data_IF_658039371445
#
_entry.id   IF_658039371445
#
_cell.length_a   1.000
_cell.length_b   1.000
_cell.length_c   1.000
_cell.angle_alpha   90.00
_cell.angle_beta   90.00
_cell.angle_gamma   90.00
#
_symmetry.space_group_name_H-M   'P 1'
#
loop_
_entity.id
_entity.type
_entity.pdbx_description
1 polymer ?
#
# COMPACT_ATOMS: atom_id res chain seq x y z
N UNK A 1 5.10 -16.73 -5.67
CA UNK A 1 4.74 -15.41 -6.28
C UNK A 1 5.78 -14.11 -7.19
N UNK A 2 6.81 -14.55 -7.01
CA UNK A 2 7.82 -13.56 -8.19
C UNK A 2 8.10 -14.66 -8.87
N UNK A 3 7.58 -15.39 -9.92
CA UNK A 3 8.09 -16.84 -10.60
C UNK A 3 7.64 -15.85 -12.17
N UNK A 4 7.08 -14.80 -12.48
CA UNK A 4 6.71 -14.58 -13.30
C UNK A 4 7.38 -12.98 -13.68
N UNK A 5 8.74 -12.24 -12.71
CA UNK A 5 9.30 -11.27 -12.78
C UNK A 5 10.41 -11.84 -13.36
N UNK A 6 11.06 -10.85 -13.88
CA UNK A 6 12.51 -10.62 -14.42
C UNK A 6 13.54 -11.02 -12.86
N UNK A 7 14.54 -11.36 -13.34
CA UNK A 7 15.85 -11.64 -12.20
C UNK A 7 15.76 -10.02 -11.43
N UNK A 8 15.98 -9.20 -12.61
CA UNK A 8 15.96 -7.92 -12.40
C UNK A 8 15.00 -7.17 -11.38
N UNK A 9 13.44 -7.42 -11.66
CA UNK A 9 12.30 -6.85 -10.60
C UNK A 9 12.02 -7.69 -9.60
N UNK A 10 12.74 -9.05 -9.52
CA UNK A 10 13.74 -9.85 -8.04
C UNK A 10 14.20 -8.90 -7.10
N UNK A 11 15.29 -8.31 -7.66
CA UNK A 11 16.12 -7.74 -7.39
C UNK A 11 15.76 -6.39 -6.75
N UNK A 12 14.89 -5.64 -7.31
CA UNK A 12 14.31 -4.44 -7.00
C UNK A 12 13.59 -4.78 -5.76
N UNK A 13 12.57 -5.53 -5.86
CA UNK A 13 11.79 -6.23 -5.01
C UNK A 13 12.66 -6.24 -3.37
N UNK A 14 13.86 -7.20 -3.16
CA UNK A 14 14.57 -7.04 -2.32
C UNK A 14 15.34 -5.97 -1.87
N UNK A 15 15.32 -4.62 -2.98
CA UNK A 15 15.87 -3.79 -1.84
C UNK A 15 15.33 -2.73 -1.76
N UNK A 16 14.13 -3.35 -2.48
CA UNK A 16 12.75 -2.08 -1.45
C UNK A 16 12.05 -2.73 -0.27
N UNK A 17 12.70 -4.20 0.37
CA UNK A 17 12.81 -4.89 1.55
C UNK A 17 13.70 -4.56 2.72
N UNK A 18 14.70 -3.94 1.96
CA UNK A 18 16.09 -3.44 2.63
C UNK A 18 15.72 -2.20 2.91
N UNK A 19 15.44 -1.67 2.19
CA UNK A 19 15.50 0.14 2.63
C UNK A 19 13.99 0.24 3.34
N UNK A 20 13.06 -0.33 3.09
CA UNK A 20 11.95 -0.32 3.92
C UNK A 20 12.25 -0.80 6.07
N UNK A 21 13.45 -1.72 5.67
CA UNK A 21 13.83 -1.82 6.85
C UNK A 21 15.21 -1.17 7.70
N UNK A 22 15.79 -0.97 6.77
CA UNK A 22 16.65 0.59 6.82
C UNK A 22 15.69 1.74 7.40
N UNK A 23 14.60 2.33 6.83
CA UNK A 23 13.97 3.20 7.33
C UNK A 23 12.88 2.97 9.18
N UNK A 24 12.89 1.35 9.21
CA UNK A 24 12.10 1.09 10.38
C UNK A 24 10.45 0.90 9.81
N UNK A 25 10.57 1.07 8.70
CA UNK A 25 8.66 1.04 7.92
C UNK A 25 8.53 -0.93 8.24
N UNK A 26 7.42 -0.91 8.93
CA UNK A 26 6.07 -2.07 8.98
C UNK A 26 5.66 -2.42 7.90
N UNK A 27 5.50 -1.65 6.63
CA UNK A 27 5.24 -1.83 5.20
C UNK A 27 5.54 -1.33 4.19
N UNK A 28 5.54 -2.30 3.01
CA UNK A 28 6.15 -1.72 1.78
C UNK A 28 5.88 -0.88 1.02
N UNK A 29 5.64 0.13 1.13
CA UNK A 29 4.74 1.71 0.40
C UNK A 29 5.48 1.65 -1.07
N UNK A 30 5.11 2.61 -1.64
CA UNK A 30 5.41 2.73 -3.18
C UNK A 30 6.84 3.69 -2.94
N UNK A 31 7.00 4.18 -2.28
CA UNK A 31 8.32 4.78 -1.87
C UNK A 31 9.73 3.80 -1.78
N UNK A 32 9.28 2.95 -1.27
CA UNK A 32 10.52 1.51 -0.82
C UNK A 32 11.06 1.42 -2.22
N UNK A 33 9.62 0.48 -2.99
CA UNK A 33 9.77 0.31 -4.11
C UNK A 33 10.50 1.60 -4.91
N UNK A 34 10.41 2.88 -5.28
CA UNK A 34 11.20 3.92 -5.62
C UNK A 34 12.48 3.56 -5.16
N UNK A 35 13.14 3.81 -4.31
CA UNK A 35 14.01 3.51 -3.80
C UNK A 35 15.00 2.19 -3.88
N UNK A 36 14.22 0.95 -4.24
CA UNK A 36 15.25 -0.05 -5.05
C UNK A 36 15.04 -0.46 -6.28
N UNK A 37 14.05 0.70 -7.05
CA UNK A 37 14.78 0.37 -8.07
C UNK A 37 15.61 1.57 -8.94
N UNK A 38 15.85 2.83 -7.73
CA UNK A 38 16.96 4.01 -7.99
C UNK A 38 18.35 2.80 -7.80
N UNK A 39 18.13 2.40 -6.67
CA UNK A 39 19.77 1.08 -6.01
C UNK A 39 19.46 0.10 -6.60
N UNK A 40 19.16 -0.60 -7.40
CA UNK A 40 19.44 -1.43 -8.91
C UNK A 40 20.29 -0.46 -9.70
N UNK A 41 20.14 0.57 -9.73
CA UNK A 41 21.12 1.31 -10.77
C UNK A 41 21.18 1.12 -11.77
N UNK A 42 20.83 0.18 -13.09
CA UNK A 42 21.18 -0.14 -14.26
C UNK A 42 19.68 0.48 -14.77
N UNK A 43 18.84 1.18 -14.01
CA UNK A 43 17.49 0.88 -14.45
C UNK A 43 16.81 2.58 -15.16
N UNK A 44 16.26 2.14 -15.78
CA UNK A 44 15.24 3.80 -16.36
C UNK A 44 14.79 4.89 -14.93
N UNK A 45 14.69 4.34 -13.97
CA UNK A 45 14.74 5.23 -13.22
C UNK A 45 15.84 6.09 -12.63
N UNK A 46 17.06 4.83 -12.23
CA UNK A 46 18.06 5.70 -12.01
C UNK A 46 18.75 6.65 -13.08
N UNK A 47 18.68 5.97 -14.17
CA UNK A 47 19.30 7.12 -15.11
C UNK A 47 17.89 8.29 -15.43
N UNK A 48 17.01 8.09 -15.38
CA UNK A 48 15.79 9.61 -15.26
C UNK A 48 16.53 10.46 -13.69
N UNK A 49 16.59 9.82 -12.88
CA UNK A 49 17.07 10.99 -11.51
C UNK A 49 18.84 11.43 -11.79
N UNK A 50 19.54 10.39 -12.45
CA UNK A 50 21.06 10.95 -13.08
C UNK A 50 21.04 12.20 -13.57
N UNK A 51 19.78 11.72 -15.04
CA UNK A 51 19.63 12.96 -15.68
C UNK A 51 19.11 14.21 -15.38
N UNK A 52 18.34 14.20 -13.80
CA UNK A 52 17.96 15.52 -13.25
C UNK A 52 18.47 15.99 -12.16
N UNK A 53 20.12 15.23 -12.06
CA UNK A 53 21.15 15.73 -11.09
C UNK A 53 20.63 15.09 -9.76
N UNK A 54 20.07 14.35 -9.54
CA UNK A 54 18.82 13.81 -8.29
C UNK A 54 20.21 12.02 -7.71
N UNK A 55 20.44 12.64 -6.42
CA UNK A 55 21.37 10.99 -6.12
C UNK A 55 20.51 10.32 -5.30
N UNK A 56 20.60 9.07 -5.49
CA UNK A 56 19.69 7.99 -4.55
C UNK A 56 19.92 8.61 -2.78
N UNK A 57 20.69 9.41 -2.40
CA UNK A 57 20.82 9.66 -1.07
C UNK A 57 20.05 11.18 -0.72
N UNK A 58 19.65 12.33 -1.50
CA UNK A 58 18.67 12.54 -1.86
C UNK A 58 17.33 12.70 -2.10
N UNK A 59 16.85 11.42 -2.36
CA UNK A 59 15.67 10.66 -2.60
C UNK A 59 15.31 10.25 -0.97
N UNK A 60 16.16 9.28 -0.74
CA UNK A 60 16.25 8.44 0.89
C UNK A 60 15.75 9.76 1.81
N UNK A 61 16.73 10.55 1.61
CA UNK A 61 16.57 11.66 2.81
C UNK A 61 14.76 12.73 2.57
N UNK A 62 14.58 12.81 1.22
CA UNK A 62 13.31 13.47 0.51
C UNK A 62 12.19 12.53 1.73
N UNK A 63 12.11 11.38 1.71
CA UNK A 63 11.19 9.92 2.02
C UNK A 63 11.55 10.13 3.32
N UNK A 64 12.21 10.17 3.94
CA UNK A 64 12.59 10.54 5.15
C UNK A 64 12.16 11.63 6.18
N UNK A 65 12.46 12.42 4.98
CA UNK A 65 11.09 13.60 5.68
C UNK A 65 10.06 13.94 5.47
N UNK A 66 9.55 13.10 4.33
CA UNK A 66 7.74 13.37 4.03
C UNK A 66 6.69 12.27 5.03
N UNK A 67 7.86 11.38 5.27
CA UNK A 67 7.14 10.24 6.03
C UNK A 67 7.81 9.62 7.33
N UNK A 68 8.70 10.16 8.08
CA UNK A 68 9.35 10.18 9.18
C UNK A 68 10.13 8.83 9.15
N UNK A 69 10.70 8.26 10.08
CA UNK A 69 11.33 6.76 10.11
C UNK A 69 10.48 6.50 11.28
N UNK A 70 10.07 4.80 10.92
CA UNK A 70 8.73 4.38 12.12
C UNK A 70 9.35 4.21 13.01
N UNK A 71 8.51 4.19 14.03
CA UNK A 71 8.41 3.64 15.71
C UNK A 71 9.23 2.40 15.98
N UNK A 72 9.34 1.28 15.43
CA UNK A 72 9.42 0.21 15.40
C UNK A 72 9.85 -0.79 14.31
N UNK A 73 11.05 -1.44 14.42
CA UNK A 73 11.71 -2.44 13.58
C UNK A 73 10.65 -3.34 13.22
N UNK A 74 10.41 -3.74 12.21
CA UNK A 74 9.56 -4.50 11.67
C UNK A 74 10.35 -5.76 11.86
N UNK A 75 9.93 -6.56 12.79
CA UNK A 75 10.45 -8.19 13.05
C UNK A 75 9.92 -8.97 12.48
N UNK A 76 10.59 -9.74 11.56
CA UNK A 76 10.14 -10.61 10.42
C UNK A 76 10.11 -10.42 8.96
N UNK A 77 9.04 -10.83 8.00
CA UNK A 77 8.62 -10.72 7.05
C UNK A 77 7.61 -8.84 6.54
N UNK A 78 8.32 -8.44 6.01
CA UNK A 78 7.58 -6.98 5.70
C UNK A 78 6.91 -7.22 4.55
N UNK A 79 5.22 -6.81 4.61
CA UNK A 79 4.33 -7.08 4.24
C UNK A 79 4.20 -5.70 2.91
N UNK A 80 3.42 -6.33 1.49
CA UNK A 80 3.27 -5.13 0.56
C UNK A 80 2.51 -4.06 0.79
N UNK A 81 1.65 -4.34 2.37
CA UNK A 81 0.18 -3.37 2.40
C UNK A 81 0.41 -3.23 4.06
N UNK A 82 0.30 -1.85 4.10
CA UNK A 82 -0.28 -1.56 5.59
C UNK A 82 -1.38 -2.27 5.63
N UNK A 83 -1.57 -3.37 6.76
CA UNK A 83 -2.05 -4.49 7.34
C UNK A 83 -3.39 -3.68 8.16
N UNK A 84 -4.65 -2.98 7.30
CA UNK A 84 -5.51 -2.46 8.63
C UNK A 84 -5.98 -3.48 9.68
N UNK A 85 -5.55 -2.54 10.87
CA UNK A 85 -5.36 -3.30 11.96
C UNK A 85 -6.87 -3.72 12.17
N UNK A 86 -7.81 -4.92 11.77
CA UNK A 86 -8.67 -5.43 11.77
C UNK A 86 -9.03 -5.70 13.74
N UNK A 87 -8.93 -4.28 14.41
CA UNK A 87 -10.41 -4.33 15.39
C UNK A 87 -11.26 -4.68 14.65
N UNK A 88 -12.33 -5.95 14.39
CA UNK A 88 -13.26 -6.02 14.93
C UNK A 88 -13.83 -6.93 16.23
N UNK A 89 -13.50 -5.88 16.74
CA UNK A 89 -14.30 -5.67 17.96
C UNK A 89 -16.02 -6.33 17.43
N UNK A 90 -16.82 -7.30 17.19
CA UNK A 90 -18.05 -7.51 17.23
C UNK A 90 -18.60 -6.71 17.87
N UNK A 91 -19.00 -5.79 16.90
CA UNK A 91 -20.43 -4.79 16.90
C UNK A 91 -21.47 -5.92 16.13
N UNK A 92 -22.76 -6.26 17.05
CA UNK A 92 -23.37 -6.98 16.27
C UNK A 92 -24.44 -6.23 14.90
N UNK A 93 -24.40 -6.58 14.06
CA UNK A 93 -24.86 -6.49 12.64
C UNK A 93 -26.58 -6.66 13.26
N UNK A 94 -27.12 -5.64 13.33
CA UNK A 94 -28.65 -5.82 13.13
C UNK A 94 -29.25 -5.75 11.67
N UNK A 95 -30.04 -7.16 11.22
CA UNK A 95 -30.59 -6.31 10.09
C UNK A 95 -31.03 -5.37 10.10
N UNK A 96 -31.17 -4.74 8.93
CA UNK A 96 -31.85 -3.80 8.22
C UNK A 96 -32.95 -4.02 7.55
N UNK A 97 -34.09 -4.03 8.09
CA UNK A 97 -35.59 -4.60 7.62
C UNK A 97 -36.11 -3.70 7.02
N UNK A 98 -36.14 -3.93 5.55
CA UNK A 98 -36.61 -3.18 4.39
C UNK A 98 -38.01 -2.88 4.28
N UNK A 99 -38.76 -3.65 5.15
CA UNK A 99 -40.76 -3.99 5.05
C UNK A 99 -41.13 -2.99 4.86
N UNK A 100 -41.77 -2.31 3.29
CA UNK A 100 -42.38 -1.03 2.57
C UNK A 100 -44.01 -1.61 3.07
N UNK A 101 -44.36 -0.80 3.43
CA UNK A 101 -45.57 -0.53 3.80
C UNK A 101 -46.50 -1.12 2.08
N UNK A 102 -46.81 -1.34 1.75
CA UNK A 102 -47.90 -1.66 0.63
C UNK A 102 -49.01 -1.53 0.88
N UNK A 103 -49.69 -0.32 1.02
CA UNK A 103 -51.30 0.07 0.54
C UNK A 103 -51.77 -0.16 -0.25
N UNK A 104 -52.62 -1.24 -0.34
CA UNK A 104 -53.70 -1.77 -1.60
C UNK A 104 -54.73 -0.61 -1.77
N UNK A 105 -55.30 -0.13 -3.08
CA UNK A 105 -56.24 1.07 -2.93
C UNK A 105 -57.73 -0.25 -3.92
N UNK A 106 -58.71 0.21 -2.48
CA UNK A 106 -59.78 -0.27 -2.97
C UNK A 106 -60.32 0.15 -4.20
N UNK A 107 -61.19 -0.58 -5.47
CA UNK A 107 -61.66 -0.13 -6.43
C UNK A 107 -63.28 -0.72 -5.74
N UNK A 108 -64.05 0.63 -5.91
CA UNK A 108 -65.63 0.08 -5.26
C UNK A 108 -66.29 0.73 -7.07
N UNK A 109 -66.22 -0.54 -7.48
CA UNK A 109 -67.41 0.03 -8.74
C UNK A 109 -69.22 0.87 -8.65
N UNK A 110 -69.08 1.52 -9.22
CA UNK A 110 -70.00 2.52 -8.90
C UNK A 110 -71.78 1.20 -9.90
N UNK A 111 -72.50 1.65 -9.59
CA UNK A 111 -73.76 1.89 -10.21
C UNK A 111 -75.17 1.60 -9.55
#
# INVERSE_FOLDING_TARGET
MFERFTDRARRVVVLAQEEARMLNHNYIGTEHILLGLIHEGEGVAAKALESLGISLEAVRQQVEEIIGQGQQAPSGHIPFTPEPRRSWSSRSARPFSWATTTSAPSTSCSA
#
